data_IF_389905541021
#
_entry.id   IF_389905541021
#
_cell.length_a   1.000
_cell.length_b   1.000
_cell.length_c   1.000
_cell.angle_alpha   90.00
_cell.angle_beta   90.00
_cell.angle_gamma   90.00
#
_symmetry.space_group_name_H-M   'P 1'
#
loop_
_entity.id
_entity.type
_entity.pdbx_description
1 polymer ?
#
# COMPACT_ATOMS: atom_id res chain seq x y z
N UNK A 1 0.86 9.74 -15.11
CA UNK A 1 1.64 8.70 -15.78
C UNK A 1 1.25 7.02 -15.76
N UNK A 2 1.02 6.01 -16.34
CA UNK A 2 0.98 5.09 -15.73
C UNK A 2 1.75 4.61 -14.44
N UNK A 3 1.54 3.99 -14.01
CA UNK A 3 1.82 2.93 -12.88
C UNK A 3 2.29 1.79 -12.82
N UNK A 4 3.55 0.86 -13.42
CA UNK A 4 3.86 0.13 -13.54
C UNK A 4 4.69 -0.24 -12.08
N UNK A 5 4.76 -2.01 -12.53
CA UNK A 5 5.07 -2.81 -11.62
C UNK A 5 6.32 -3.19 -11.89
N UNK A 6 7.52 -2.39 -11.53
CA UNK A 6 9.17 -3.00 -11.74
C UNK A 6 9.60 -3.71 -10.63
N UNK A 7 10.81 -4.25 -11.12
CA UNK A 7 11.77 -5.24 -10.03
C UNK A 7 11.52 -4.59 -8.71
N UNK A 8 11.61 -3.07 -8.71
CA UNK A 8 11.97 -2.23 -7.29
C UNK A 8 11.06 -2.09 -6.35
N UNK A 9 9.75 -2.30 -7.42
CA UNK A 9 8.03 -2.24 -6.48
C UNK A 9 7.91 -3.29 -6.35
N UNK A 10 7.80 -4.57 -7.05
CA UNK A 10 7.77 -5.77 -6.53
C UNK A 10 8.75 -6.08 -5.20
N UNK A 11 10.11 -5.97 -5.00
CA UNK A 11 10.69 -6.29 -4.30
C UNK A 11 10.03 -5.59 -2.86
N UNK A 12 9.83 -4.05 -3.01
CA UNK A 12 9.35 -3.50 -1.61
C UNK A 12 8.01 -4.05 -1.61
N UNK A 13 7.00 -4.29 -2.71
CA UNK A 13 6.00 -5.19 -2.16
C UNK A 13 5.94 -6.35 -1.44
N UNK A 14 7.25 -7.38 -1.92
CA UNK A 14 7.58 -8.33 -0.92
C UNK A 14 7.65 -8.44 0.29
N UNK A 15 9.14 -7.37 0.70
CA UNK A 15 9.01 -6.91 1.83
C UNK A 15 7.66 -6.44 2.77
N UNK A 16 6.94 -5.07 2.33
CA UNK A 16 5.82 -5.22 2.90
C UNK A 16 4.70 -6.64 3.63
N UNK A 17 4.58 -7.62 2.34
CA UNK A 17 3.79 -8.29 2.49
C UNK A 17 4.62 -9.42 3.87
N UNK A 18 5.55 -9.52 3.62
CA UNK A 18 6.87 -10.46 4.82
C UNK A 18 5.98 -9.75 6.35
N UNK A 19 6.21 -8.23 6.56
CA UNK A 19 5.43 -7.72 7.61
C UNK A 19 4.43 -7.86 8.28
N UNK A 20 3.67 -8.24 6.85
CA UNK A 20 2.47 -8.07 7.23
C UNK A 20 1.70 -9.43 7.30
N UNK A 21 2.23 -10.68 7.04
CA UNK A 21 2.42 -11.83 7.26
C UNK A 21 3.32 -11.97 8.72
N UNK A 22 3.84 -11.18 9.51
CA UNK A 22 3.98 -11.05 10.95
C UNK A 22 2.90 -10.39 11.99
N UNK A 23 2.69 -9.53 11.37
CA UNK A 23 1.48 -8.49 12.09
C UNK A 23 0.10 -9.64 12.00
N UNK A 24 0.05 -10.82 11.14
CA UNK A 24 -1.04 -11.59 11.02
C UNK A 24 -2.44 -11.53 9.69
N UNK A 25 -1.88 -10.65 9.04
CA UNK A 25 -2.60 -10.62 8.01
C UNK A 25 -2.12 -10.96 6.39
N UNK A 26 -2.97 -11.20 5.50
CA UNK A 26 -2.26 -11.09 3.86
C UNK A 26 -2.27 -10.00 3.30
N UNK A 27 -1.11 -9.39 2.76
CA UNK A 27 -1.25 -8.36 2.01
C UNK A 27 -1.11 -8.15 0.12
N UNK A 28 -2.51 -8.24 0.00
CA UNK A 28 -2.50 -8.38 -1.31
C UNK A 28 -1.85 -7.30 -2.34
N UNK A 29 -1.67 -7.38 -3.82
CA UNK A 29 -1.72 -6.19 -4.37
C UNK A 29 -2.71 -6.34 -5.64
N UNK A 30 -3.32 -5.24 -6.09
CA UNK A 30 -4.46 -4.76 -6.82
C UNK A 30 -3.63 -4.08 -7.94
N UNK A 31 -4.02 -3.97 -9.24
CA UNK A 31 -4.56 -3.16 -10.03
C UNK A 31 -5.55 -2.60 -10.42
N UNK A 32 -5.46 -1.16 -10.45
CA UNK A 32 -6.98 -0.19 -10.37
C UNK A 32 -7.04 0.59 -11.48
N UNK A 33 -7.96 1.24 -12.05
CA UNK A 33 -7.68 2.32 -13.22
C UNK A 33 -7.86 3.40 -12.63
N UNK A 34 -7.83 3.61 -11.44
CA UNK A 34 -7.14 5.40 -10.82
C UNK A 34 -5.94 5.30 -10.43
N UNK A 35 -5.90 7.02 -10.30
CA UNK A 35 -4.22 7.01 -9.94
C UNK A 35 -4.21 7.66 -8.44
N UNK A 36 -2.61 7.86 -8.31
CA UNK A 36 -2.26 8.63 -7.01
C UNK A 36 -1.12 9.58 -7.31
N UNK A 37 -0.78 10.07 -6.19
CA UNK A 37 0.78 10.37 -6.49
C UNK A 37 1.72 9.93 -6.78
N UNK A 38 1.51 8.55 -6.51
CA UNK A 38 2.64 7.49 -6.45
C UNK A 38 2.94 7.13 -8.00
N UNK A 39 2.10 7.82 -9.11
CA UNK A 39 2.34 7.45 -10.18
C UNK A 39 3.29 8.76 -10.74
N UNK A 40 3.46 9.41 -10.07
CA UNK A 40 4.75 10.51 -10.36
C UNK A 40 6.34 10.26 -9.77
N UNK A 41 5.94 9.59 -8.88
CA UNK A 41 7.43 8.48 -8.03
C UNK A 41 7.97 7.82 -8.84
N UNK A 42 6.37 6.53 -8.79
CA UNK A 42 6.82 5.36 -9.88
C UNK A 42 7.10 5.76 -11.23
N UNK A 43 6.70 6.95 -12.19
CA UNK A 43 7.30 6.99 -13.09
C UNK A 43 8.88 7.98 -13.16
N UNK A 44 9.18 8.47 -11.66
CA UNK A 44 10.45 8.91 -11.37
C UNK A 44 11.36 7.42 -11.29
N UNK A 45 11.34 6.14 -11.34
CA UNK A 45 11.92 4.73 -11.30
C UNK A 45 11.67 4.85 -9.43
N UNK A 46 11.37 5.44 -9.09
CA UNK A 46 11.83 5.29 -7.15
C UNK A 46 10.03 3.98 -6.70
N UNK A 47 10.61 3.15 -6.47
CA UNK A 47 9.88 1.84 -5.93
C UNK A 47 9.05 2.45 -4.89
N UNK A 48 7.52 2.61 -4.86
CA UNK A 48 6.70 3.01 -4.43
C UNK A 48 5.58 2.22 -3.92
N UNK A 49 4.72 1.97 -3.42
CA UNK A 49 3.66 1.48 -2.57
C UNK A 49 2.95 2.64 -2.52
N UNK A 50 1.16 2.37 -2.90
CA UNK A 50 0.14 3.15 -2.79
C UNK A 50 -0.64 1.83 -2.30
N UNK A 51 -1.97 2.79 -1.55
CA UNK A 51 -2.95 1.85 -1.12
C UNK A 51 -2.89 1.65 0.48
N UNK A 52 -1.13 2.15 0.89
CA UNK A 52 -1.23 1.42 2.87
C UNK A 52 -2.16 2.05 3.45
N UNK A 53 -3.10 3.06 3.52
CA UNK A 53 -4.00 3.53 4.29
C UNK A 53 -4.86 2.46 5.03
N UNK A 54 -5.90 2.93 5.73
CA UNK A 54 -7.23 2.08 5.99
C UNK A 54 -7.99 1.25 5.09
N UNK A 55 -8.69 0.71 5.38
CA UNK A 55 -9.08 -0.39 4.71
C UNK A 55 -10.71 -0.14 4.56
N UNK A 56 -11.40 0.12 3.25
CA UNK A 56 -12.55 1.19 3.58
C UNK A 56 -13.47 0.56 2.61
N UNK A 57 -14.46 1.02 1.79
CA UNK A 57 -15.45 1.35 0.45
C UNK A 57 -15.64 2.42 -0.03
N UNK A 58 -16.55 2.67 -1.00
CA UNK A 58 -17.09 3.76 -1.26
C UNK A 58 -16.66 5.32 -1.54
N UNK A 59 -14.55 5.15 -1.25
CA UNK A 59 -13.83 6.27 -1.37
C UNK A 59 -14.67 7.01 -2.61
N UNK A 60 -14.83 8.25 -2.68
CA UNK A 60 -15.67 9.36 -3.77
C UNK A 60 -16.95 9.00 -3.64
N UNK A 61 -17.88 8.46 -2.79
CA UNK A 61 -18.85 8.77 -2.47
C UNK A 61 -19.46 9.17 -1.77
N UNK A 62 -20.83 9.19 -1.36
CA UNK A 62 -21.74 9.78 -0.34
C UNK A 62 -21.69 8.24 0.81
N UNK A 63 -21.33 7.14 0.11
CA UNK A 63 -21.48 6.10 0.92
C UNK A 63 -19.73 5.65 1.27
N UNK A 64 -18.71 6.83 1.71
CA UNK A 64 -17.46 6.33 1.90
C UNK A 64 -17.37 6.26 3.55
N UNK A 65 -16.54 5.15 4.13
CA UNK A 65 -16.86 4.33 5.24
C UNK A 65 -15.29 4.23 5.36
N UNK A 66 -14.29 3.56 6.27
CA UNK A 66 -13.53 2.68 6.72
C UNK A 66 -14.01 1.82 7.95
N UNK A 67 -12.78 0.76 7.47
CA UNK A 67 -12.85 -0.91 8.68
C UNK A 67 -12.22 -0.18 10.28
N UNK A 68 -12.93 0.59 11.49
CA UNK A 68 -12.40 0.68 12.49
C UNK A 68 -10.96 -0.77 12.69
N UNK A 69 -11.34 -1.61 12.62
CA UNK A 69 -10.81 -2.96 12.87
C UNK A 69 -9.26 -3.21 11.96
N UNK A 70 -9.26 -2.23 10.99
CA UNK A 70 -8.17 -2.34 9.87
C UNK A 70 -7.03 -1.57 10.79
N UNK A 71 -7.28 -0.28 11.55
CA UNK A 71 -6.27 0.88 11.55
C UNK A 71 -5.33 -0.02 12.30
N UNK A 72 -5.39 -0.37 13.90
CA UNK A 72 -4.31 -1.00 13.96
C UNK A 72 -3.44 -1.52 13.18
N UNK A 73 -3.92 -2.37 12.45
CA UNK A 73 -2.62 -3.35 11.33
C UNK A 73 -1.88 -2.56 10.71
N UNK A 74 -3.01 -1.82 9.99
CA UNK A 74 -2.18 -0.68 8.85
C UNK A 74 -0.89 0.36 9.76
N UNK A 75 -1.31 0.40 10.91
CA UNK A 75 -0.46 1.77 11.64
C UNK A 75 0.73 0.20 11.88
N UNK A 76 0.67 -0.91 11.99
CA UNK A 76 2.19 -1.79 12.56
C UNK A 76 2.90 -1.93 11.34
N UNK A 77 2.00 -2.02 10.00
CA UNK A 77 2.91 -2.53 8.62
C UNK A 77 3.02 -0.85 9.02
N UNK A 78 2.83 -0.03 8.06
CA UNK A 78 3.35 1.62 8.65
C UNK A 78 4.41 1.33 9.36
N UNK A 79 4.71 1.41 10.77
CA UNK A 79 5.75 1.27 11.64
C UNK A 79 6.89 0.33 11.00
N UNK A 80 6.74 -1.02 10.63
CA UNK A 80 7.53 -1.95 10.39
C UNK A 80 8.10 -1.85 9.26
N UNK A 81 7.64 -0.81 8.13
CA UNK A 81 8.09 -0.31 6.58
C UNK A 81 9.15 0.86 7.03
N UNK A 82 8.93 1.56 8.15
CA UNK A 82 9.73 2.84 8.23
C UNK A 82 11.03 2.43 9.58
N UNK A 83 10.97 0.93 10.14
CA UNK A 83 11.77 0.60 10.53
C UNK A 83 12.79 -0.04 9.91
N UNK A 84 12.25 -0.69 8.85
CA UNK A 84 13.16 -1.90 7.92
C UNK A 84 13.81 -1.40 6.81
N UNK A 85 13.48 -0.05 6.48
CA UNK A 85 13.79 0.15 5.20
C UNK A 85 14.92 1.36 5.32
N UNK A 86 15.66 1.53 4.86
CA UNK A 86 16.93 1.95 4.68
C UNK A 86 18.00 2.18 2.94
#
# INVERSE_FOLDING_TARGET
PPYDKFEGVEKLFQHAKAIAAEIGFDLQDLKTGGGSDGNFTGALGIPTLDGLGADGHGAHSYNEFIYYSSLVERAKLMYGLLRTLT
#
